data_IF_072077868115
#
_entry.id   IF_072077868115
#
_cell.length_a   1.000
_cell.length_b   1.000
_cell.length_c   1.000
_cell.angle_alpha   90.00
_cell.angle_beta   90.00
_cell.angle_gamma   90.00
#
_symmetry.space_group_name_H-M   'P 1'
#
loop_
_entity.id
_entity.type
_entity.pdbx_description
1 polymer ?
#
# COMPACT_ATOMS: atom_id res chain seq x y z
N UNK A 1 23.34 -1.41 -62.10
CA UNK A 1 23.65 -1.11 -60.91
C UNK A 1 22.73 -0.93 -60.06
N UNK A 2 22.52 -1.61 -59.57
CA UNK A 2 21.50 -1.44 -58.80
C UNK A 2 21.32 -0.67 -57.40
N UNK A 3 20.94 0.20 -57.05
CA UNK A 3 21.08 1.14 -55.84
C UNK A 3 20.49 0.17 -54.86
N UNK A 4 20.63 0.19 -53.90
CA UNK A 4 19.88 -0.32 -52.50
C UNK A 4 20.13 0.69 -51.26
N UNK A 5 18.87 1.68 -51.04
CA UNK A 5 19.14 2.18 -49.89
C UNK A 5 18.98 1.65 -48.31
N UNK A 6 20.02 2.26 -48.17
CA UNK A 6 20.37 1.55 -46.32
C UNK A 6 19.15 2.56 -45.55
N UNK A 7 17.75 2.05 -45.05
CA UNK A 7 17.07 2.53 -44.19
C UNK A 7 17.67 2.51 -42.59
N UNK A 8 18.04 3.25 -41.90
CA UNK A 8 18.34 3.06 -40.64
C UNK A 8 17.18 2.96 -39.58
N UNK A 9 17.04 1.37 -39.22
CA UNK A 9 15.93 1.10 -38.49
C UNK A 9 16.64 2.00 -36.90
N UNK A 10 15.79 2.81 -36.22
CA UNK A 10 15.62 3.69 -35.05
C UNK A 10 14.56 2.51 -34.20
N UNK A 11 15.12 1.98 -33.52
CA UNK A 11 14.58 0.60 -32.06
C UNK A 11 14.42 1.89 -31.26
N UNK A 12 13.16 2.22 -30.86
CA UNK A 12 12.71 2.59 -30.13
C UNK A 12 12.26 1.56 -28.78
N UNK A 13 13.31 2.34 -27.81
CA UNK A 13 12.97 1.49 -26.34
C UNK A 13 11.84 2.21 -25.63
N UNK A 14 10.99 1.43 -26.25
CA UNK A 14 9.65 1.67 -25.34
C UNK A 14 10.45 1.45 -23.72
N UNK A 15 10.70 2.11 -22.80
CA UNK A 15 10.66 2.10 -21.31
C UNK A 15 9.34 1.77 -20.79
N UNK A 16 9.25 0.42 -20.62
CA UNK A 16 8.33 0.17 -19.29
C UNK A 16 8.00 1.16 -18.54
N UNK A 17 6.41 0.96 -18.63
CA UNK A 17 6.00 1.50 -17.63
C UNK A 17 5.92 1.02 -16.28
N UNK A 18 6.74 1.12 -15.18
CA UNK A 18 6.48 0.64 -14.12
C UNK A 18 5.35 1.25 -13.88
N UNK A 19 4.34 0.26 -13.69
CA UNK A 19 2.89 0.82 -13.55
C UNK A 19 2.88 1.18 -11.62
N UNK A 20 3.28 2.30 -11.33
CA UNK A 20 2.49 3.15 -10.20
C UNK A 20 1.10 2.64 -10.19
N UNK A 21 0.32 1.87 -9.70
CA UNK A 21 -0.58 1.65 -9.41
C UNK A 21 -1.53 1.90 -7.95
N UNK A 22 -2.48 1.79 -7.79
CA UNK A 22 -3.41 1.61 -6.72
C UNK A 22 -3.17 0.10 -6.07
N UNK A 23 -2.71 0.17 -4.99
CA UNK A 23 -2.72 -1.14 -4.30
C UNK A 23 -3.74 -1.34 -3.30
N UNK A 24 -3.42 -2.46 -2.77
CA UNK A 24 -4.32 -2.68 -1.62
C UNK A 24 -3.55 -3.53 -0.74
N UNK A 25 -3.26 -3.15 0.51
CA UNK A 25 -2.72 -4.06 1.76
C UNK A 25 -3.44 -4.47 3.24
N UNK A 26 -3.10 -5.31 3.86
CA UNK A 26 -3.89 -5.68 5.41
C UNK A 26 -2.62 -5.36 6.51
N UNK A 27 -3.11 -4.99 6.86
CA UNK A 27 -2.29 -4.32 8.25
C UNK A 27 -2.90 -4.81 9.73
N UNK A 28 -2.38 -5.80 10.44
CA UNK A 28 -2.99 -6.09 11.52
C UNK A 28 -2.46 -4.93 12.40
N UNK A 29 -3.52 -4.82 13.55
CA UNK A 29 -3.07 -3.38 14.27
C UNK A 29 -3.38 -4.22 16.12
N UNK A 30 -2.41 -3.96 17.12
CA UNK A 30 -2.75 -4.24 18.10
C UNK A 30 -2.44 -3.03 19.62
N UNK A 31 -3.26 -3.33 20.63
CA UNK A 31 -3.49 -2.08 21.37
C UNK A 31 -4.88 -1.14 21.26
N UNK A 32 -5.62 -2.22 21.15
CA UNK A 32 -7.12 -1.53 21.05
C UNK A 32 -7.32 -1.20 22.28
N UNK A 33 -6.95 -0.47 23.59
CA UNK A 33 -7.59 -1.02 24.54
C UNK A 33 -8.38 -0.09 24.88
N UNK A 34 -8.91 0.96 23.59
CA UNK A 34 -10.68 1.65 24.63
C UNK A 34 -11.25 1.64 23.14
N UNK A 35 -12.65 1.91 23.46
CA UNK A 35 -13.61 2.07 22.45
C UNK A 35 -13.15 2.60 21.41
N UNK A 36 -12.50 3.69 20.93
CA UNK A 36 -11.98 4.69 20.37
C UNK A 36 -10.78 4.45 19.75
N UNK A 37 -10.34 3.77 20.15
CA UNK A 37 -8.75 3.35 19.53
C UNK A 37 -8.63 2.87 18.63
N UNK A 38 -9.58 2.18 17.63
CA UNK A 38 -9.60 1.94 16.40
C UNK A 38 -9.76 3.22 15.28
N UNK A 39 -10.34 4.30 15.51
CA UNK A 39 -10.67 5.42 15.24
C UNK A 39 -9.15 6.28 15.01
N UNK A 40 -8.58 6.01 16.10
CA UNK A 40 -7.30 7.15 16.57
C UNK A 40 -6.29 6.07 15.39
N UNK A 41 -6.37 5.22 15.32
CA UNK A 41 -5.47 4.22 14.75
C UNK A 41 -5.38 4.16 12.90
N UNK A 42 -6.89 4.25 12.73
CA UNK A 42 -7.49 4.63 11.73
C UNK A 42 -7.03 5.83 10.86
N UNK A 43 -7.26 7.02 11.26
CA UNK A 43 -6.53 8.32 11.34
C UNK A 43 -5.08 8.45 11.01
N UNK A 44 -4.16 7.73 11.97
CA UNK A 44 -2.95 8.00 11.84
C UNK A 44 -2.40 6.75 10.08
N UNK A 45 -2.96 5.89 9.49
CA UNK A 45 -2.63 5.43 8.29
C UNK A 45 -3.09 6.12 7.62
N UNK A 46 -4.14 7.46 7.62
CA UNK A 46 -4.45 8.03 6.88
C UNK A 46 -3.78 9.26 6.51
N UNK A 47 -2.75 9.38 7.16
CA UNK A 47 -1.66 10.51 7.70
C UNK A 47 -0.74 10.23 6.64
N UNK A 48 -0.38 8.99 6.05
CA UNK A 48 0.34 8.78 5.30
C UNK A 48 0.05 8.77 3.62
N UNK A 49 0.35 9.80 2.59
CA UNK A 49 -0.27 10.26 1.37
C UNK A 49 -1.02 9.19 0.81
N UNK A 50 -2.00 9.30 -0.13
CA UNK A 50 -2.79 8.30 -1.11
C UNK A 50 -3.50 7.16 0.27
N UNK A 51 -3.17 7.42 1.25
CA UNK A 51 -4.32 5.69 1.86
C UNK A 51 -4.95 6.19 2.40
N UNK A 52 -6.37 5.17 1.78
CA UNK A 52 -7.89 5.18 2.11
C UNK A 52 -7.99 4.13 3.07
N UNK A 53 -8.89 4.25 3.88
CA UNK A 53 -9.85 3.04 4.40
C UNK A 53 -10.56 2.29 3.86
N UNK A 54 -10.27 1.01 3.43
CA UNK A 54 -11.85 -0.13 2.99
C UNK A 54 -12.76 -0.37 3.80
N UNK A 55 -11.82 -1.17 5.02
CA UNK A 55 -12.75 -1.58 6.09
C UNK A 55 -11.26 -1.84 7.32
N UNK A 56 -12.19 -2.23 8.24
CA UNK A 56 -11.83 -2.44 9.40
C UNK A 56 -12.22 -3.53 10.04
N UNK A 57 -11.77 -4.76 10.37
CA UNK A 57 -12.09 -5.83 10.77
C UNK A 57 -11.75 -6.05 12.29
N UNK A 58 -12.30 -6.00 13.29
CA UNK A 58 -12.24 -6.14 15.38
C UNK A 58 -11.90 -7.57 15.04
N UNK A 59 -11.05 -7.70 15.95
CA UNK A 59 -11.24 -9.14 16.43
C UNK A 59 -12.01 -9.44 17.73
N UNK A 60 -12.50 -10.68 18.31
CA UNK A 60 -13.07 -11.18 19.34
C UNK A 60 -12.65 -10.85 20.35
N UNK A 61 -11.70 -10.25 20.40
CA UNK A 61 -11.14 -9.87 21.75
C UNK A 61 -11.20 -8.75 21.98
N UNK A 62 -11.49 -7.62 21.07
CA UNK A 62 -11.77 -6.14 20.94
C UNK A 62 -10.01 -5.31 21.04
N UNK A 63 -8.90 -6.05 20.84
CA UNK A 63 -8.06 -5.77 21.98
C UNK A 63 -6.71 -5.77 20.29
N UNK A 64 -7.42 -6.21 19.12
CA UNK A 64 -6.58 -6.09 18.06
C UNK A 64 -7.53 -5.95 16.83
N UNK A 65 -7.40 -5.73 15.65
CA UNK A 65 -8.32 -5.74 14.09
C UNK A 65 -7.17 -5.90 12.92
N UNK A 66 -7.59 -5.63 11.76
CA UNK A 66 -7.30 -5.41 10.18
C UNK A 66 -7.98 -4.64 9.78
N UNK A 67 -6.88 -3.67 9.30
CA UNK A 67 -7.35 -2.46 8.35
C UNK A 67 -7.07 -3.32 7.33
N UNK A 68 -8.09 -2.93 5.90
CA UNK A 68 -7.96 -3.25 4.73
C UNK A 68 -7.48 -1.98 4.13
N UNK A 69 -6.85 -1.74 3.61
CA UNK A 69 -5.87 -0.45 3.16
C UNK A 69 -6.56 0.20 1.23
N UNK A 70 -6.68 1.15 0.89
CA UNK A 70 -5.61 1.44 -0.76
C UNK A 70 -4.71 2.43 -0.49
N UNK A 71 -3.46 2.43 -1.03
CA UNK A 71 -2.48 3.42 -1.73
C UNK A 71 -1.98 3.23 -2.96
N UNK A 72 -1.32 4.54 -3.05
CA UNK A 72 -0.60 4.81 -4.59
C UNK A 72 0.89 4.44 -3.97
N UNK A 73 1.84 3.37 -4.53
CA UNK A 73 2.61 2.85 -4.12
C UNK A 73 3.76 3.44 -5.26
N UNK A 74 3.50 4.49 -5.82
CA UNK A 74 4.50 5.54 -6.88
C UNK A 74 4.85 6.57 -5.43
N UNK A 75 3.86 6.78 -4.77
CA UNK A 75 3.85 8.06 -3.58
C UNK A 75 4.52 7.53 -2.76
N UNK A 76 3.95 6.32 -2.02
CA UNK A 76 3.69 6.33 -0.45
C UNK A 76 4.40 4.52 -0.32
N UNK A 77 5.38 4.64 0.70
CA UNK A 77 5.96 3.40 0.64
C UNK A 77 5.03 2.56 2.34
N UNK A 78 4.95 1.30 1.91
CA UNK A 78 3.72 0.59 2.32
C UNK A 78 4.42 0.54 4.07
N UNK A 79 6.12 0.75 4.55
CA UNK A 79 6.71 0.64 5.57
C UNK A 79 6.62 1.98 6.46
N UNK A 80 6.51 2.91 5.86
CA UNK A 80 6.23 4.27 6.07
C UNK A 80 4.66 4.47 6.47
N UNK A 81 3.65 3.45 5.81
CA UNK A 81 2.18 3.56 6.31
C UNK A 81 1.88 2.73 7.33
N UNK A 82 3.03 1.67 8.04
CA UNK A 82 2.82 0.74 9.01
C UNK A 82 3.71 1.24 9.78
N UNK A 83 4.45 2.21 9.72
CA UNK A 83 5.00 3.16 11.02
C UNK A 83 4.08 4.13 11.39
N UNK A 84 2.93 4.56 11.09
CA UNK A 84 2.21 5.90 11.43
C UNK A 84 2.00 5.71 12.93
N UNK A 85 1.09 4.00 12.81
CA UNK A 85 -0.06 4.15 14.22
C UNK A 85 1.41 3.78 15.59
N UNK A 86 2.55 3.68 15.44
CA UNK A 86 3.97 3.97 16.66
C UNK A 86 3.86 5.35 17.37
N UNK A 87 3.31 6.61 17.06
CA UNK A 87 3.24 7.56 16.62
C UNK A 87 2.30 8.03 18.15
N UNK A 88 1.04 6.88 17.94
CA UNK A 88 0.25 6.93 19.08
C UNK A 88 0.35 5.83 20.38
N UNK A 89 1.05 5.15 20.19
CA UNK A 89 1.58 4.02 21.07
C UNK A 89 0.81 2.39 20.81
N UNK A 90 0.37 2.56 19.42
CA UNK A 90 -0.18 1.33 18.76
C UNK A 90 1.01 0.34 18.23
N UNK A 91 0.71 -0.86 17.78
CA UNK A 91 1.81 -1.64 17.44
C UNK A 91 0.84 -2.33 15.40
N UNK A 92 1.62 -2.14 14.41
CA UNK A 92 1.14 -2.34 13.59
C UNK A 92 2.36 -3.36 12.94
N UNK A 93 1.51 -4.41 11.64
CA UNK A 93 2.36 -5.25 11.49
C UNK A 93 2.01 -5.35 9.81
N UNK A 94 2.59 -5.47 8.81
CA UNK A 94 1.90 -5.70 7.74
C UNK A 94 1.42 -7.50 7.50
N UNK A 95 0.40 -7.54 7.02
CA UNK A 95 0.16 -8.92 6.56
C UNK A 95 0.27 -9.47 5.17
N UNK A 96 -0.34 -8.63 4.62
CA UNK A 96 -0.39 -8.94 3.29
C UNK A 96 -0.17 -7.20 2.26
N UNK A 97 0.49 -7.37 1.12
CA UNK A 97 0.72 -6.12 0.45
C UNK A 97 0.21 -6.24 -0.91
N UNK A 98 -0.85 -7.20 -0.95
CA UNK A 98 -1.42 -7.41 -2.03
C UNK A 98 -0.95 -8.19 -3.22
N UNK A 99 0.47 -8.38 -3.10
CA UNK A 99 1.24 -9.00 -4.39
C UNK A 99 1.02 -10.64 -4.47
N UNK A 100 0.90 -11.34 -3.89
CA UNK A 100 0.48 -12.41 -3.62
C UNK A 100 -0.78 -13.46 -3.90
N UNK A 101 -1.72 -12.05 -4.39
CA UNK A 101 -3.12 -12.98 -4.72
C UNK A 101 -3.23 -12.93 -6.53
N UNK A 102 -2.01 -13.32 -7.11
CA UNK A 102 -1.89 -13.60 -8.34
C UNK A 102 -0.93 -14.43 -8.32
N UNK A 103 -0.92 -16.41 -8.73
CA UNK A 103 -0.11 -17.34 -8.88
C UNK A 103 -1.44 -18.18 -9.60
#
# INVERSE_FOLDING_TARGET
>A
MKKTFMTLAVLFLATGATHAEERKARIEVTGLWCPSCSYIVGEALQKSESVAILNFQEHEDGRSGVYTITFDDAVTDLGEIVAQPAAYGYTAVLLDDGTNSGS
#
